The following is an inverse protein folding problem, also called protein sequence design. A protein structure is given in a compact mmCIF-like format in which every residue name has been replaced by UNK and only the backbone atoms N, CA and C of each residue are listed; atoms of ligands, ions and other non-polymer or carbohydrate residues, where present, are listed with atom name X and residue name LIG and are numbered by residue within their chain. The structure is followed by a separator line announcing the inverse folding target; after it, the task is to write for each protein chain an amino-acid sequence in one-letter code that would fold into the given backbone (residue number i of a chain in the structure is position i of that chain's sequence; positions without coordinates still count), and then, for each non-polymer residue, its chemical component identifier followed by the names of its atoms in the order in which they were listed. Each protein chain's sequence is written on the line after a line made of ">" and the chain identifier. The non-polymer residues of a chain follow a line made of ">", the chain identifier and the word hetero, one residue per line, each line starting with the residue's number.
data_IF_087369402145
#
_entry.id   IF_087369402145
#
_cell.length_a   1.000
_cell.length_b   1.000
_cell.length_c   1.000
_cell.angle_alpha   90.00
_cell.angle_beta   90.00
_cell.angle_gamma   90.00
#
_symmetry.space_group_name_H-M   'P 1'
#
loop_
_entity.id
_entity.type
_entity.pdbx_description
1 polymer ?
#
# COMPACT_ATOMS: atom_id res chain seq x y z
N UNK A 1 -7.18 -13.92 -15.32
CA UNK A 1 -5.80 -14.42 -14.65
C UNK A 1 -6.06 -13.87 -13.38
N UNK A 2 -5.32 -15.24 -12.59
CA UNK A 2 -5.85 -15.01 -11.11
C UNK A 2 -5.03 -14.54 -10.01
N UNK A 3 -5.96 -13.29 -9.78
CA UNK A 3 -6.08 -12.07 -8.70
C UNK A 3 -4.44 -11.68 -7.94
N UNK A 4 -4.46 -13.28 -7.94
CA UNK A 4 -2.25 -12.98 -7.38
C UNK A 4 -1.50 -12.73 -8.11
N UNK A 5 -1.55 -13.35 -9.76
CA UNK A 5 -1.14 -12.47 -10.49
C UNK A 5 -0.94 -10.94 -11.18
N UNK A 6 -2.43 -10.58 -10.81
CA UNK A 6 -2.21 -9.28 -11.13
C UNK A 6 -1.56 -8.42 -9.85
N UNK A 7 -1.60 -9.31 -8.29
CA UNK A 7 -0.62 -8.45 -7.73
C UNK A 7 0.79 -8.45 -7.84
N UNK A 8 1.12 -9.61 -8.22
CA UNK A 8 2.71 -9.29 -9.18
C UNK A 8 3.12 -8.33 -10.00
N UNK A 9 2.10 -8.45 -10.80
CA UNK A 9 1.94 -7.35 -11.90
C UNK A 9 2.05 -6.03 -11.34
N UNK A 10 1.35 -5.90 -10.33
CA UNK A 10 1.44 -4.36 -10.21
C UNK A 10 3.02 -3.84 -8.66
N UNK A 11 3.15 -5.04 -8.17
CA UNK A 11 4.80 -5.16 -7.40
C UNK A 11 5.41 -4.85 -8.44
N UNK A 12 5.43 -5.48 -9.23
CA UNK A 12 6.73 -5.27 -10.71
C UNK A 12 6.83 -3.81 -10.80
N UNK A 13 5.37 -3.54 -11.74
CA UNK A 13 4.91 -1.86 -11.92
C UNK A 13 5.72 -0.63 -10.72
N UNK A 14 5.50 -1.06 -9.53
CA UNK A 14 5.52 -0.06 -8.64
C UNK A 14 7.02 -0.23 -8.18
N UNK A 15 7.42 -1.55 -8.37
CA UNK A 15 8.99 -1.87 -8.25
C UNK A 15 10.00 -0.89 -9.54
N UNK A 16 9.13 -0.76 -10.58
CA UNK A 16 10.02 0.32 -11.85
C UNK A 16 9.58 1.65 -11.56
N UNK A 17 8.23 2.12 -11.36
CA UNK A 17 7.58 3.23 -10.69
C UNK A 17 9.08 4.16 -9.83
N UNK A 18 8.86 3.26 -8.84
CA UNK A 18 9.13 4.20 -7.24
C UNK A 18 11.14 4.38 -7.75
N UNK A 19 11.99 2.94 -8.64
CA UNK A 19 12.98 3.37 -8.57
C UNK A 19 13.55 4.04 -10.13
N UNK A 20 12.81 4.37 -10.80
CA UNK A 20 13.08 5.05 -11.99
C UNK A 20 12.41 6.35 -12.56
N UNK A 21 10.97 6.29 -12.17
CA UNK A 21 10.45 7.41 -12.81
C UNK A 21 10.07 8.70 -11.91
N UNK A 22 9.63 7.81 -10.54
CA UNK A 22 9.04 9.23 -9.53
C UNK A 22 9.44 8.12 -8.18
N UNK A 23 10.32 9.48 -7.19
CA UNK A 23 10.79 9.00 -5.80
C UNK A 23 9.47 9.17 -5.36
N UNK A 24 8.71 8.08 -4.98
CA UNK A 24 7.52 8.05 -4.34
C UNK A 24 7.28 6.66 -3.85
N UNK A 25 6.62 6.13 -3.00
CA UNK A 25 6.75 5.09 -2.37
C UNK A 25 5.50 4.15 -2.31
N UNK A 26 5.09 3.75 -4.05
CA UNK A 26 4.71 3.11 -4.39
C UNK A 26 4.43 1.82 -4.04
N UNK A 27 5.53 0.93 -3.79
CA UNK A 27 5.96 -0.18 -2.73
C UNK A 27 5.29 -0.68 -1.54
N UNK A 28 5.54 0.33 -0.67
CA UNK A 28 4.88 0.90 0.01
C UNK A 28 2.93 0.65 0.42
N UNK A 29 2.90 1.84 -0.40
CA UNK A 29 1.26 1.74 -0.54
C UNK A 29 0.58 0.52 -1.38
N UNK A 30 0.92 -0.07 -2.48
CA UNK A 30 1.00 -1.06 -3.42
C UNK A 30 0.26 -2.40 -2.25
N UNK A 31 1.49 -2.80 -1.41
CA UNK A 31 1.68 -3.63 -0.50
C UNK A 31 -0.09 -3.76 0.41
N UNK A 32 0.45 -2.57 1.10
CA UNK A 32 -0.85 -2.16 1.69
C UNK A 32 -2.48 -1.94 1.50
N UNK A 33 -2.09 -1.59 0.16
CA UNK A 33 -3.68 -1.91 -0.47
C UNK A 33 -3.90 -3.04 -1.00
N UNK A 34 -3.18 -3.85 -1.32
CA UNK A 34 -3.13 -5.45 -1.30
C UNK A 34 -3.61 -5.90 -0.18
N UNK A 35 -3.16 -6.25 0.92
CA UNK A 35 -2.85 -6.89 2.15
C UNK A 35 -4.38 -6.45 2.52
N UNK A 36 -4.76 -5.18 2.85
CA UNK A 36 -6.23 -4.85 2.34
C UNK A 36 -7.43 -5.67 1.88
N UNK A 37 -7.19 -5.78 0.20
CA UNK A 37 -8.30 -6.27 -0.20
C UNK A 37 -7.70 -8.12 -0.18
N UNK A 38 -6.65 -8.85 -0.06
CA UNK A 38 -6.57 -10.20 0.07
C UNK A 38 -5.68 -10.15 1.12
N UNK A 39 -5.90 -10.69 2.34
CA UNK A 39 -4.76 -10.76 3.68
C UNK A 39 -4.60 -12.30 3.80
N UNK A 40 -3.82 -12.40 3.32
CA UNK A 40 -3.20 -13.76 3.37
C UNK A 40 -1.36 -13.90 3.95
N UNK A 41 -1.13 -14.94 4.48
CA UNK A 41 0.39 -15.06 4.64
C UNK A 41 1.59 -14.94 3.24
N UNK A 42 0.40 -15.18 1.96
CA UNK A 42 1.66 -14.78 1.02
C UNK A 42 1.85 -13.59 0.59
N UNK A 43 0.76 -12.58 1.01
CA UNK A 43 0.44 -11.10 0.31
C UNK A 43 1.69 -10.89 1.03
N UNK A 44 1.86 -10.93 2.56
CA UNK A 44 2.61 -10.56 3.43
C UNK A 44 3.97 -10.99 2.71
N UNK A 45 4.05 -12.15 2.80
CA UNK A 45 6.15 -12.56 2.51
C UNK A 45 5.93 -11.83 1.28
N UNK A 46 5.21 -11.88 0.27
CA UNK A 46 5.56 -11.02 -0.93
C UNK A 46 5.76 -9.64 -0.71
N UNK A 47 4.88 -8.73 -0.22
CA UNK A 47 5.18 -7.53 0.39
C UNK A 47 6.93 -7.02 0.87
N UNK A 48 6.94 -7.76 1.76
CA UNK A 48 8.37 -7.90 2.77
C UNK A 48 8.95 -8.18 1.97
N UNK A 49 9.50 -9.18 0.99
CA UNK A 49 10.38 -9.71 -0.34
C UNK A 49 10.47 -8.09 -0.85
N UNK A 50 9.72 -8.00 -1.57
CA UNK A 50 9.63 -6.55 -2.41
C UNK A 50 10.46 -5.01 -1.54
N UNK A 51 9.74 -5.47 -0.18
CA UNK A 51 10.26 -4.07 0.67
C UNK A 51 11.56 -4.43 0.84
N UNK A 52 12.31 -5.90 0.71
CA UNK A 52 13.76 -5.79 0.97
C UNK A 52 14.03 -5.61 -0.79
N UNK A 53 13.77 -5.63 -1.73
CA UNK A 53 14.14 -5.63 -3.21
C UNK A 53 14.33 -3.88 -3.47
N UNK A 54 13.24 -3.62 -2.66
CA UNK A 54 13.32 -1.78 -3.43
C UNK A 54 14.50 -1.36 -2.21
N UNK A 55 14.64 -1.90 -1.34
CA UNK A 55 15.45 -1.58 -0.17
C UNK A 55 16.80 -1.39 -0.76
N UNK A 56 17.69 -2.65 -1.63
CA UNK A 56 18.71 -2.88 -2.04
C UNK A 56 18.88 -1.98 -3.58
N UNK A 57 17.98 -2.22 -4.39
CA UNK A 57 17.79 -1.19 -5.56
C UNK A 57 17.96 0.12 -5.07
N UNK A 58 17.45 0.69 -4.33
CA UNK A 58 17.33 2.07 -4.11
C UNK A 58 18.94 2.41 -3.20
N UNK A 59 19.72 1.86 -2.85
CA UNK A 59 20.72 1.72 -1.89
C UNK A 59 20.81 2.64 -0.42
N UNK A 60 19.32 1.93 0.29
CA UNK A 60 18.74 2.05 1.30
C UNK A 60 19.29 1.29 2.47
N UNK A 61 18.91 1.66 3.48
CA UNK A 61 19.21 1.07 4.76
C UNK A 61 18.40 -0.41 4.40
N UNK A 62 19.05 -1.78 4.45
CA UNK A 62 18.03 -3.22 3.90
C UNK A 62 16.99 -3.53 5.33
N UNK A 63 15.71 -3.62 4.50
CA UNK A 63 14.70 -3.96 5.40
C UNK A 63 14.09 -2.81 6.75
N UNK A 64 14.60 -1.51 5.98
CA UNK A 64 13.58 -0.37 6.53
C UNK A 64 11.78 -0.37 5.47
N UNK A 65 11.79 -1.17 4.83
CA UNK A 65 11.06 -0.87 4.05
C UNK A 65 9.91 -2.05 4.48
N UNK A 66 10.70 -3.41 4.40
CA UNK A 66 9.80 -4.09 4.89
C UNK A 66 9.16 -3.99 6.48
N UNK A 67 9.77 -3.41 7.24
CA UNK A 67 9.80 -3.26 8.37
C UNK A 67 8.62 -2.08 8.84
N UNK A 68 8.56 -1.40 8.15
CA UNK A 68 7.24 -0.79 7.76
C UNK A 68 6.30 -0.94 7.64
N UNK A 69 6.26 -1.50 6.43
CA UNK A 69 5.14 -2.46 5.69
C UNK A 69 4.34 -3.52 7.49
N UNK A 70 5.43 -4.22 7.86
CA UNK A 70 5.00 -5.22 8.72
C UNK A 70 4.56 -4.48 9.76
N UNK A 71 4.77 -3.56 10.62
CA UNK A 71 4.58 -2.43 11.07
C UNK A 71 2.89 -1.82 11.08
N UNK A 72 2.83 -1.64 9.72
CA UNK A 72 1.44 -1.22 8.73
C UNK A 72 0.75 -2.19 8.98
N UNK A 73 0.76 -3.01 8.92
CA UNK A 73 -0.07 -4.79 8.40
C UNK A 73 -0.30 -5.21 10.03
N UNK A 74 0.50 -5.06 10.90
CA UNK A 74 -0.18 -5.25 12.91
C UNK A 74 -1.05 -3.68 12.66
N UNK A 75 -0.89 -2.48 12.38
CA UNK A 75 -1.67 -1.66 12.72
C UNK A 75 -3.28 -1.94 11.96
N UNK A 76 -3.03 -2.14 11.15
CA UNK A 76 -4.24 -2.22 9.71
C UNK A 76 -4.93 -3.48 10.40
N UNK A 77 -4.58 -4.95 11.39
CA UNK A 77 -4.89 -6.07 11.50
C UNK A 77 -5.52 -5.10 13.15
N UNK A 78 -5.39 -4.64 13.63
CA UNK A 78 -5.18 -4.06 14.92
C UNK A 78 -6.96 -2.99 15.07
N UNK A 79 -6.78 -2.08 13.86
CA UNK A 79 -7.70 -1.45 13.61
C UNK A 79 -9.00 -2.38 13.09
N UNK A 80 -8.35 -2.92 12.48
CA UNK A 80 -10.10 -4.21 12.25
C UNK A 80 -11.02 -4.89 12.85
N UNK A 81 -9.68 -5.55 14.21
CA UNK A 81 -10.08 -5.96 15.60
C UNK A 81 -10.76 -5.58 16.31
N UNK A 82 -10.25 -3.93 16.30
CA UNK A 82 -10.63 -2.94 17.45
C UNK A 82 -12.07 -2.45 17.08
N UNK A 83 -12.40 -1.59 15.81
CA UNK A 83 -13.18 -0.75 15.38
C UNK A 83 -14.70 -1.87 14.14
N UNK A 84 -14.23 -3.08 14.61
CA UNK A 84 -15.21 -3.95 13.63
C UNK A 84 -15.38 -2.80 12.20
N UNK A 85 -15.45 -2.03 11.80
CA UNK A 85 -15.58 -1.40 10.66
C UNK A 85 -15.66 -1.57 9.62
N UNK A 86 -15.95 -1.89 8.21
CA UNK A 86 -15.57 -2.49 7.28
C UNK A 86 -15.67 -0.92 6.33
N UNK A 87 -15.26 -0.07 7.32
CA UNK A 87 -15.78 1.40 6.10
C UNK A 87 -14.27 1.67 5.33
N UNK A 88 -15.15 1.72 4.23
CA UNK A 88 -13.39 2.02 3.31
C UNK A 88 -13.08 3.42 3.28
N UNK A 89 -13.93 4.73 3.78
CA UNK A 89 -13.34 5.84 4.08
C UNK A 89 -12.56 5.73 4.54
N UNK A 90 -12.35 5.15 6.20
CA UNK A 90 -11.83 5.21 7.48
C UNK A 90 -10.18 4.37 6.92
N UNK A 91 -10.13 3.51 5.83
CA UNK A 91 -9.04 3.13 5.25
C UNK A 91 -8.58 3.83 4.51
N UNK A 92 -9.21 4.13 3.67
CA UNK A 92 -8.21 5.84 2.99
C UNK A 92 -7.36 6.45 3.63
N UNK A 93 -8.02 6.89 4.89
CA UNK A 93 -7.44 8.01 5.63
C UNK A 93 -6.14 7.36 6.30
N UNK A 94 -6.45 5.76 7.02
CA UNK A 94 -5.67 5.16 7.08
C UNK A 94 -4.36 4.93 6.24
N UNK A 95 -4.48 4.65 5.57
CA UNK A 95 -3.46 4.33 3.54
C UNK A 95 -2.54 5.88 3.54
N UNK A 96 -3.20 6.44 3.76
CA UNK A 96 -2.85 8.05 3.65
C UNK A 96 -2.12 8.76 4.26
N UNK A 97 -2.33 8.74 5.76
CA UNK A 97 -1.61 8.54 6.55
C UNK A 97 -0.72 7.77 7.41
N UNK A 98 -0.92 6.76 6.38
CA UNK A 98 0.86 5.74 6.58
C UNK A 98 1.62 6.19 5.92
N UNK A 99 1.67 6.17 4.61
CA UNK A 99 2.10 6.82 3.44
C UNK A 99 2.32 8.09 3.61
N UNK A 100 1.88 9.10 3.65
CA UNK A 100 2.37 10.21 4.22
C UNK A 100 3.43 10.23 5.12
N UNK A 101 3.39 9.68 6.00
CA UNK A 101 4.25 9.12 7.40
C UNK A 101 5.60 8.77 7.02
N UNK A 102 5.39 7.78 6.55
CA UNK A 102 6.77 6.88 5.56
C UNK A 102 7.40 7.51 4.97
N UNK A 103 6.63 8.43 3.99
CA UNK A 103 7.38 9.82 2.91
C UNK A 103 7.93 10.60 3.74
N UNK A 104 7.80 10.52 4.69
CA UNK A 104 8.19 12.37 5.56
C UNK A 104 9.77 11.15 6.70
N UNK A 105 9.25 10.05 6.86
CA UNK A 105 10.44 9.50 7.54
C UNK A 105 11.54 9.16 6.77
N UNK A 106 11.48 8.72 5.65
CA UNK A 106 12.57 8.23 4.20
C UNK A 106 12.46 9.17 3.69
N UNK A 107 13.99 9.68 2.95
CA UNK A 107 14.02 10.97 1.44
C UNK A 107 13.47 10.52 0.56
N UNK A 108 11.40 10.74 0.49
CA UNK A 108 10.81 10.69 -0.49
C UNK A 108 10.55 12.13 -1.16
N UNK A 109 9.83 12.47 -2.08
CA UNK A 109 9.55 14.08 -2.46
C UNK A 109 8.35 14.22 -1.38
N UNK A 110 7.91 15.06 -0.36
CA UNK A 110 7.38 15.73 0.17
C UNK A 110 6.37 16.59 -0.49
N UNK A 111 5.87 16.15 -1.35
CA UNK A 111 4.69 17.15 -2.24
C UNK A 111 3.37 16.78 -2.02
N UNK A 112 2.48 17.28 -1.26
CA UNK A 112 1.31 17.10 -0.35
C UNK A 112 0.44 16.98 -1.52
N UNK A 113 0.46 18.14 -2.82
CA UNK A 113 -0.43 17.76 -3.80
C UNK A 113 -0.40 16.41 -4.37
N UNK A 114 1.36 15.66 -4.58
CA UNK A 114 0.93 14.48 -5.13
C UNK A 114 0.22 13.57 -4.46
N UNK A 115 0.53 13.22 -3.01
CA UNK A 115 -0.38 12.30 -2.22
C UNK A 115 -1.93 12.38 -2.82
N UNK A 116 -2.40 13.62 -2.37
CA UNK A 116 -3.42 14.14 -2.13
C UNK A 116 -3.96 13.45 -3.92
N UNK A 117 -3.52 13.95 -4.97
CA UNK A 117 -3.81 13.34 -5.94
C UNK A 117 -3.65 12.13 -6.03
N UNK A 118 -3.14 11.44 -5.85
CA UNK A 118 -2.99 9.69 -6.06
C UNK A 118 -4.42 9.21 -4.96
N UNK A 119 -4.17 9.98 -3.65
CA UNK A 119 -5.18 9.47 -2.92
C UNK A 119 -6.76 9.90 -3.54
N UNK A 120 -6.93 10.33 -4.05
CA UNK A 120 -8.64 11.22 -4.31
C UNK A 120 -8.75 9.92 -5.70
N UNK A 121 -7.51 10.04 -6.26
CA UNK A 121 -7.46 8.30 -7.46
C UNK A 121 -7.86 7.54 -7.49
N UNK A 122 -6.87 6.83 -6.25
CA UNK A 122 -7.52 5.57 -5.53
C UNK A 122 -9.02 5.83 -5.14
N UNK A 123 -9.21 6.84 -4.25
CA UNK A 123 -10.54 6.94 -3.40
C UNK A 123 -11.59 6.65 -5.03
N UNK A 124 -11.81 7.53 -6.17
CA UNK A 124 -12.44 7.14 -7.12
C UNK A 124 -12.89 5.90 -7.31
N UNK A 125 -11.89 5.57 -7.49
CA UNK A 125 -11.30 3.93 -7.90
C UNK A 125 -12.44 2.95 -6.88
N UNK A 126 -11.71 3.18 -5.86
CA UNK A 126 -12.60 2.25 -4.51
C UNK A 126 -14.23 2.60 -4.29
N UNK A 127 -14.48 3.66 -4.91
CA UNK A 127 -15.96 4.19 -4.88
C UNK A 127 -16.41 3.50 -5.54
N UNK A 128 -16.22 3.91 -7.37
CA UNK A 128 -16.80 2.98 -8.26
C UNK A 128 -17.11 1.49 -7.93
N UNK A 129 -15.76 1.21 -7.38
CA UNK A 129 -15.87 -0.60 -7.23
C UNK A 129 -16.85 -0.74 -6.49
N UNK A 130 -17.07 -0.11 -5.47
CA UNK A 130 -18.12 -0.94 -4.03
C UNK A 130 -19.18 -0.24 -4.75
N UNK A 131 -19.56 0.75 -5.75
CA UNK A 131 -20.56 1.03 -5.92
C UNK A 131 -21.41 0.23 -7.08
N UNK A 132 -20.81 0.00 -7.62
CA UNK A 132 -20.86 -0.84 -8.95
C UNK A 132 -21.31 -2.50 -8.67
N UNK A 133 -20.75 -2.95 -7.50
CA UNK A 133 -20.56 -4.08 -6.83
C UNK A 133 -20.73 -4.11 -5.17
N UNK A 134 -22.01 -4.76 -5.10
CA UNK A 134 -22.76 -5.30 -3.66
C UNK A 134 -21.23 -5.96 -3.33
N UNK A 135 -19.72 -6.06 -3.86
CA UNK A 135 -18.83 -7.14 -3.44
C UNK A 135 -18.16 -6.83 -1.89
N UNK A 136 -18.95 -5.58 -0.86
CA UNK A 136 -18.63 -5.67 0.38
C UNK A 136 -19.92 -6.19 1.41
N UNK A 137 -20.66 -6.45 0.64
CA UNK A 137 -22.14 -7.25 1.55
C UNK A 137 -22.35 -8.70 1.48
N UNK A 138 -20.81 -9.48 0.93
CA UNK A 138 -20.82 -10.99 1.33
C UNK A 138 -19.58 -11.19 2.27
#
# INVERSE_FOLDING_TARGET
>A
MDRQNLFLLFLFISLFLESTVISFPFIFLISLIYYIFYPSTRTLITAVLAGLFIDILSVSIIGQTSLAILISYLLIEFYKKAFDTRDWRILLILLFTATYIYSNIFPYENNLLIYLSLFVSIGIIIFNLTHDNNLWLK
#
